data_IF_761001689206
#
_entry.id   IF_761001689206
#
_cell.length_a   1.000
_cell.length_b   1.000
_cell.length_c   1.000
_cell.angle_alpha   90.00
_cell.angle_beta   90.00
_cell.angle_gamma   90.00
#
_symmetry.space_group_name_H-M   'P 1'
#
loop_
_entity.id
_entity.type
_entity.pdbx_description
1 polymer ?
#
# COMPACT_ATOMS: atom_id res chain seq x y z
N UNK A 1 1.75 0.20 -14.11
CA UNK A 1 0.34 -0.19 -12.79
C UNK A 1 1.05 -0.90 -11.41
N UNK A 2 1.85 -0.29 -10.40
CA UNK A 2 2.24 -0.84 -9.46
C UNK A 2 1.34 -2.04 -8.65
N UNK A 3 1.74 -3.18 -8.36
CA UNK A 3 0.80 -3.58 -7.31
C UNK A 3 0.21 -3.19 -6.45
N UNK A 4 0.83 -1.89 -5.68
CA UNK A 4 -0.20 -1.21 -4.58
C UNK A 4 -1.15 -0.83 -5.34
N UNK A 5 -1.08 -0.10 -6.03
CA UNK A 5 -2.50 0.48 -6.91
C UNK A 5 -3.55 -0.90 -7.01
N UNK A 6 -3.13 -1.90 -7.74
CA UNK A 6 -4.27 -3.45 -7.81
C UNK A 6 -4.63 -3.21 -6.33
N UNK A 7 -4.31 -3.71 -5.25
CA UNK A 7 -4.19 -4.17 -4.04
C UNK A 7 -5.55 -2.98 -3.33
N UNK A 8 -4.92 -1.58 -4.17
CA UNK A 8 -5.81 -0.56 -3.16
C UNK A 8 -7.09 -0.47 -3.70
N UNK A 9 -7.42 -1.19 -5.30
CA UNK A 9 -8.53 -0.70 -6.31
C UNK A 9 -9.84 -2.12 -5.55
N UNK A 10 -8.56 -3.25 -5.54
CA UNK A 10 -9.40 -4.65 -4.79
C UNK A 10 -9.69 -4.37 -3.01
N UNK A 11 -9.16 -3.47 -2.53
CA UNK A 11 -9.70 -3.27 -0.89
C UNK A 11 -10.80 -2.47 -0.93
N UNK A 12 -10.97 -1.35 -2.11
CA UNK A 12 -11.91 -0.26 -2.03
C UNK A 12 -13.06 -1.23 -2.48
N UNK A 13 -13.15 -1.74 -3.75
CA UNK A 13 -14.50 -2.45 -4.34
C UNK A 13 -14.72 -3.25 -2.90
N UNK A 14 -13.86 -4.10 -2.00
CA UNK A 14 -14.62 -4.78 -0.96
C UNK A 14 -15.02 -4.19 -0.30
N UNK A 15 -15.09 -2.76 0.23
CA UNK A 15 -15.33 -1.92 1.17
C UNK A 15 -16.55 -1.37 0.74
N UNK A 16 -16.49 -1.44 -0.21
CA UNK A 16 -18.13 -0.52 -0.95
C UNK A 16 -19.08 -1.52 -1.05
N UNK A 17 -18.79 -3.07 -1.21
CA UNK A 17 -19.75 -4.15 -1.17
C UNK A 17 -20.09 -4.50 -0.07
N UNK A 18 -19.29 -4.29 1.32
CA UNK A 18 -19.57 -4.22 2.57
C UNK A 18 -20.26 -3.07 2.91
N UNK A 19 -20.33 -2.16 2.47
CA UNK A 19 -21.71 -0.68 2.71
C UNK A 19 -22.45 -0.85 2.26
N UNK A 20 -23.10 -1.35 1.06
CA UNK A 20 -23.41 -1.73 0.44
C UNK A 20 -24.90 -2.53 1.23
N UNK A 21 -24.24 -3.61 1.72
CA UNK A 21 -25.00 -4.59 2.19
C UNK A 21 -25.30 -4.35 3.72
N UNK A 22 -24.36 -3.15 4.59
CA UNK A 22 -24.93 -2.39 5.87
C UNK A 22 -26.18 -1.58 5.74
N UNK A 23 -26.32 -1.12 4.46
CA UNK A 23 -26.65 0.05 4.07
C UNK A 23 -28.60 -0.78 4.25
N UNK A 24 -28.41 -1.64 3.42
CA UNK A 24 -29.58 -2.65 2.96
C UNK A 24 -30.39 -3.12 4.32
N UNK A 25 -28.99 -3.44 5.20
CA UNK A 25 -29.77 -4.30 6.18
C UNK A 25 -30.41 -3.37 7.39
N UNK A 26 -29.97 -2.37 7.51
CA UNK A 26 -29.96 -1.06 8.26
C UNK A 26 -31.56 -0.45 7.85
N UNK A 27 -31.29 -0.34 6.50
CA UNK A 27 -32.59 0.61 6.40
C UNK A 27 -33.73 -0.26 6.81
N UNK A 28 -34.02 -1.20 7.02
CA UNK A 28 -35.12 -2.02 7.20
C UNK A 28 -35.47 -2.02 8.94
N UNK A 29 -35.02 -1.75 9.84
CA UNK A 29 -34.72 -2.32 11.33
C UNK A 29 -35.21 -0.86 12.46
N UNK A 30 -34.90 0.43 11.79
CA UNK A 30 -34.70 1.67 12.70
C UNK A 30 -35.77 2.49 12.35
N UNK A 31 -37.14 2.98 12.25
CA UNK A 31 -37.85 4.34 12.21
C UNK A 31 -37.41 5.34 13.08
N UNK A 32 -37.38 5.18 14.02
CA UNK A 32 -36.76 5.75 15.10
C UNK A 32 -35.33 6.26 15.09
N UNK A 33 -34.72 5.57 15.11
CA UNK A 33 -33.41 6.00 15.20
C UNK A 33 -32.09 5.66 13.71
N UNK A 34 -33.17 5.81 12.63
CA UNK A 34 -31.99 5.32 11.36
C UNK A 34 -31.44 6.29 10.81
N UNK A 35 -31.56 7.79 11.33
CA UNK A 35 -30.46 8.81 11.02
C UNK A 35 -29.41 8.54 11.83
N UNK A 36 -29.58 8.16 13.28
CA UNK A 36 -28.50 8.12 13.98
C UNK A 36 -27.49 7.22 13.28
N UNK A 37 -28.07 6.13 13.26
CA UNK A 37 -27.62 4.93 12.47
C UNK A 37 -26.36 4.89 11.04
N UNK A 38 -27.42 5.67 10.01
CA UNK A 38 -27.02 6.41 9.06
C UNK A 38 -25.37 7.35 9.11
N UNK A 39 -25.74 8.20 9.86
CA UNK A 39 -24.10 9.08 10.28
C UNK A 39 -22.95 8.03 10.78
N UNK A 40 -23.26 7.43 11.46
CA UNK A 40 -22.29 6.46 11.86
C UNK A 40 -21.50 5.32 11.09
N UNK A 41 -22.32 5.22 10.31
CA UNK A 41 -22.17 4.31 9.40
C UNK A 41 -21.50 5.14 8.11
N UNK A 42 -22.13 6.28 7.79
CA UNK A 42 -21.04 6.84 6.99
C UNK A 42 -19.52 7.84 7.47
N UNK A 43 -19.61 7.82 8.78
CA UNK A 43 -18.27 8.40 9.60
C UNK A 43 -17.41 7.37 9.47
N UNK A 44 -17.96 5.94 9.78
CA UNK A 44 -17.08 4.53 9.62
C UNK A 44 -16.63 4.24 8.13
N UNK A 45 -17.44 4.27 6.79
CA UNK A 45 -17.58 4.63 5.62
C UNK A 45 -16.40 5.57 5.37
N UNK A 46 -16.22 6.72 5.84
CA UNK A 46 -15.12 7.82 5.18
C UNK A 46 -13.76 6.91 5.78
N UNK A 47 -13.74 7.08 7.19
CA UNK A 47 -12.65 6.23 8.17
C UNK A 47 -12.09 4.73 7.33
N UNK A 48 -12.83 4.12 6.46
CA UNK A 48 -12.65 2.62 5.96
C UNK A 48 -11.84 3.19 4.93
N UNK A 49 -12.29 4.17 4.01
CA UNK A 49 -11.66 4.98 2.87
C UNK A 49 -10.33 5.08 2.95
N UNK A 50 -10.07 5.92 4.05
CA UNK A 50 -8.81 7.00 4.52
C UNK A 50 -7.95 5.66 4.58
N UNK A 51 -8.42 4.62 5.40
CA UNK A 51 -7.26 3.49 5.68
C UNK A 51 -7.35 2.69 4.06
N UNK A 52 -7.73 2.54 3.83
CA UNK A 52 -7.50 2.13 2.27
C UNK A 52 -6.67 2.33 1.25
N UNK A 53 -7.06 4.01 1.09
CA UNK A 53 -5.79 5.15 0.58
C UNK A 53 -4.34 5.14 1.04
N UNK A 54 -4.26 4.96 2.29
CA UNK A 54 -2.98 4.75 2.70
C UNK A 54 -2.55 3.68 2.51
N UNK A 55 -2.96 2.42 3.27
CA UNK A 55 -2.31 1.83 2.95
C UNK A 55 -2.17 1.34 1.48
N UNK A 56 -2.73 1.32 0.21
CA UNK A 56 -2.54 1.49 -1.07
C UNK A 56 -1.52 2.93 -1.40
N UNK A 57 -1.06 3.61 -0.48
CA UNK A 57 -0.39 4.64 -0.36
C UNK A 57 0.79 3.99 0.12
N UNK A 58 0.95 3.44 1.24
CA UNK A 58 2.42 2.57 1.36
C UNK A 58 2.94 1.46 0.59
N UNK A 59 1.81 0.92 0.16
CA UNK A 59 2.36 -0.31 -0.82
C UNK A 59 2.96 0.20 -2.56
N UNK A 60 2.34 1.46 -2.40
CA UNK A 60 3.15 2.23 -3.76
C UNK A 60 4.31 2.60 -3.44
N UNK A 61 4.60 3.31 -2.03
CA UNK A 61 5.58 3.55 -1.95
C UNK A 61 6.95 2.49 -1.59
N UNK A 62 6.44 1.09 -0.84
CA UNK A 62 7.46 0.35 -0.41
C UNK A 62 7.93 -0.22 -2.16
N UNK A 63 6.98 -0.32 -2.88
CA UNK A 63 7.23 -0.56 -4.64
C UNK A 63 8.04 -0.08 -5.30
N UNK A 64 7.74 1.18 -4.92
CA UNK A 64 8.53 1.82 -6.03
C UNK A 64 10.21 2.20 -4.85
N UNK A 65 10.24 2.07 -3.70
CA UNK A 65 11.70 1.95 -3.02
C UNK A 65 11.87 0.61 -3.53
N UNK A 66 11.62 -0.76 -3.99
CA UNK A 66 11.96 -1.86 -3.93
C UNK A 66 12.66 -1.59 -5.81
N UNK A 67 12.16 -0.70 -6.01
CA UNK A 67 12.48 -0.62 -7.89
C UNK A 67 13.89 0.35 -8.04
N UNK A 68 14.83 -0.21 -8.56
CA UNK A 68 16.54 0.05 -8.77
C UNK A 68 16.38 1.52 -9.79
N UNK A 69 15.54 2.02 -9.96
CA UNK A 69 15.24 3.04 -10.80
C UNK A 69 15.15 4.77 -10.04
N UNK A 70 16.25 5.37 -9.62
CA UNK A 70 16.33 6.34 -9.26
C UNK A 70 15.54 7.48 -10.06
N UNK A 71 14.42 8.26 -9.87
CA UNK A 71 14.24 9.23 -10.35
C UNK A 71 14.41 10.99 -10.00
N UNK A 72 15.39 11.19 -8.95
CA UNK A 72 15.99 12.25 -8.74
C UNK A 72 16.50 12.92 -9.94
N UNK A 73 16.41 14.20 -10.18
CA UNK A 73 16.59 14.98 -11.54
C UNK A 73 17.99 15.71 -11.26
N UNK A 74 18.98 14.72 -11.37
CA UNK A 74 20.68 14.75 -11.16
C UNK A 74 21.19 13.51 -12.21
N UNK A 75 22.78 13.66 -12.08
CA UNK A 75 23.46 12.72 -12.68
C UNK A 75 23.35 11.33 -11.90
N UNK A 76 23.03 10.00 -12.20
CA UNK A 76 23.30 9.04 -11.37
C UNK A 76 24.52 8.75 -10.52
N UNK A 77 24.25 9.10 -8.92
CA UNK A 77 25.09 9.38 -8.15
C UNK A 77 25.21 7.26 -7.42
N UNK A 78 26.27 7.14 -6.84
CA UNK A 78 26.86 6.15 -6.19
C UNK A 78 25.60 5.89 -4.94
N UNK A 79 24.95 4.71 -4.74
CA UNK A 79 24.23 4.17 -3.32
C UNK A 79 25.05 4.97 -2.22
N UNK A 80 24.01 5.39 -1.53
CA UNK A 80 25.05 6.31 -0.20
C UNK A 80 25.60 7.39 -0.11
N UNK A 81 25.41 8.37 -1.30
CA UNK A 81 26.04 9.89 -1.66
C UNK A 81 24.97 10.30 -2.25
N UNK A 82 23.49 10.25 -1.56
CA UNK A 82 22.21 10.69 -2.22
C UNK A 82 22.13 11.59 -1.40
N UNK A 83 21.83 11.12 0.15
CA UNK A 83 22.03 12.66 1.08
C UNK A 83 20.24 12.10 1.49
N UNK A 84 19.85 10.47 1.03
CA UNK A 84 18.40 10.43 0.99
C UNK A 84 18.28 8.90 2.12
N UNK A 85 17.78 8.51 3.21
CA UNK A 85 18.25 7.81 4.20
C UNK A 85 17.21 6.19 3.31
N UNK A 86 16.21 6.71 2.47
CA UNK A 86 15.21 5.33 2.30
C UNK A 86 15.84 5.22 0.11
N UNK A 87 16.70 6.14 -0.16
CA UNK A 87 17.31 5.90 -1.54
C UNK A 87 18.80 5.06 -0.89
N UNK A 88 19.40 5.53 0.14
CA UNK A 88 20.65 4.64 0.51
C UNK A 88 20.84 3.57 1.03
N UNK A 89 19.65 2.62 1.09
CA UNK A 89 19.20 1.49 1.88
C UNK A 89 18.26 0.43 1.13
N UNK A 90 18.93 -0.42 0.22
CA UNK A 90 18.52 -1.26 -0.34
C UNK A 90 18.39 -2.80 0.26
N UNK A 91 17.14 -3.55 0.48
CA UNK A 91 17.08 -4.55 1.32
C UNK A 91 18.38 -5.21 0.09
N UNK A 92 19.40 -6.08 1.46
CA UNK A 92 20.51 -6.80 0.71
C UNK A 92 20.20 -7.89 -0.50
N UNK A 93 20.26 -7.53 -1.37
CA UNK A 93 20.37 -8.62 -2.27
C UNK A 93 21.43 -9.92 -1.99
N UNK A 94 20.83 -11.37 -1.68
CA UNK A 94 21.79 -11.65 -1.35
C UNK A 94 22.47 -12.34 -2.73
N UNK A 95 24.00 -11.80 -2.34
CA UNK A 95 25.05 -11.73 -3.77
C UNK A 95 25.35 -13.38 -3.78
N UNK A 96 24.84 -13.64 -5.67
CA UNK A 96 25.32 -14.82 -6.04
C UNK A 96 27.15 -14.95 -6.39
N UNK A 97 27.50 -13.85 -5.40
CA UNK A 97 29.02 -13.95 -5.23
C UNK A 97 29.65 -15.23 -4.07
N UNK A 98 28.75 -15.31 -3.27
CA UNK A 98 28.99 -16.85 -2.43
C UNK A 98 28.88 -17.59 -3.25
N UNK A 99 28.35 -17.81 -4.25
CA UNK A 99 28.20 -19.23 -5.01
C UNK A 99 29.57 -19.57 -5.95
N UNK A 100 29.65 -18.58 -6.72
CA UNK A 100 31.23 -18.76 -7.27
C UNK A 100 32.25 -19.34 -6.18
N UNK A 101 32.74 -18.33 -4.89
CA UNK A 101 33.45 -19.00 -4.64
C UNK A 101 33.74 -20.24 -3.89
N UNK A 102 32.39 -20.63 -3.32
CA UNK A 102 32.69 -22.91 -3.22
C UNK A 102 32.98 -22.65 -4.19
N UNK A 103 32.58 -22.77 -5.77
CA UNK A 103 33.23 -23.66 -6.97
C UNK A 103 34.10 -23.22 -7.37
N UNK A 104 35.33 -22.80 -6.34
CA UNK A 104 36.80 -22.65 -6.55
C UNK A 104 37.49 -23.41 -5.41
N UNK A 105 36.95 -23.95 -4.78
CA UNK A 105 37.46 -24.25 -3.56
C UNK A 105 37.46 -26.12 -3.45
N UNK A 106 36.78 -26.39 -4.65
CA UNK A 106 37.13 -27.47 -5.39
C UNK A 106 37.20 -28.36 -6.46
#
# INVERSE_FOLDING_TARGET
>A
MTWGSVVAAIAWLIVSLLFSWYAENFGSYNKTYGSLGAIIAFMFWIWLSIIVVLIGGELNAETEHQTVRDTTIGGPKPMGERGATMADTVGAKQDCSRRIRESQSK
#
